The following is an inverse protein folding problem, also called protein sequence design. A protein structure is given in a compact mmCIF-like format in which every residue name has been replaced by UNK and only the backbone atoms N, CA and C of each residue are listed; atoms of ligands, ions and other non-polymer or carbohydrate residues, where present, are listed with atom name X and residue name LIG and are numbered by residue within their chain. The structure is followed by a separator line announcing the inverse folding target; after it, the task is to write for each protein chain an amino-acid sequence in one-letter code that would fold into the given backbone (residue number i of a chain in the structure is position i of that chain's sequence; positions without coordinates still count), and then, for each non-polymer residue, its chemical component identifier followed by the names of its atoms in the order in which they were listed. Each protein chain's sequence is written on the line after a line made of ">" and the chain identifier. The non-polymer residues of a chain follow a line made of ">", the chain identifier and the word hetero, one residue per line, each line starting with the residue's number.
data_IF_085594102340
#
_entry.id   IF_085594102340
#
_cell.length_a   1.000
_cell.length_b   1.000
_cell.length_c   1.000
_cell.angle_alpha   90.00
_cell.angle_beta   90.00
_cell.angle_gamma   90.00
#
_symmetry.space_group_name_H-M   'P 1'
#
loop_
_entity.id
_entity.type
_entity.pdbx_description
1 polymer ?
#
# COMPACT_ATOMS: atom_id res chain seq x y z
N UNK A 1 -18.08 41.26 -12.36
CA UNK A 1 -19.07 39.78 -12.33
C UNK A 1 -18.08 38.50 -12.96
N UNK A 2 -16.94 38.39 -13.25
CA UNK A 2 -16.32 36.90 -14.11
C UNK A 2 -14.63 36.75 -13.12
N UNK A 3 -14.83 37.45 -11.28
CA UNK A 3 -13.35 37.49 -11.06
C UNK A 3 -13.33 36.02 -10.18
N UNK A 4 -14.41 35.30 -9.70
CA UNK A 4 -14.62 34.54 -8.73
C UNK A 4 -14.41 33.33 -9.09
N UNK A 5 -14.09 32.74 -10.41
CA UNK A 5 -14.28 31.03 -10.85
C UNK A 5 -13.31 30.35 -10.24
N UNK A 6 -12.03 31.58 -10.94
CA UNK A 6 -10.35 30.56 -10.65
C UNK A 6 -10.12 30.25 -9.97
N UNK A 7 -10.89 30.34 -8.19
CA UNK A 7 -10.25 29.81 -7.26
C UNK A 7 -10.98 29.31 -6.66
N UNK A 8 -12.12 28.36 -7.04
CA UNK A 8 -12.61 26.72 -7.01
C UNK A 8 -12.02 25.90 -7.54
N UNK A 9 -11.30 26.12 -9.07
CA UNK A 9 -10.29 24.81 -9.44
C UNK A 9 -9.30 24.53 -8.84
N UNK A 10 -8.52 25.29 -8.06
CA UNK A 10 -7.51 24.81 -7.73
C UNK A 10 -7.52 24.17 -6.40
N UNK A 11 -8.67 24.14 -5.58
CA UNK A 11 -8.63 22.93 -4.58
C UNK A 11 -9.05 22.38 -5.25
N UNK A 12 -10.15 21.83 -5.78
CA UNK A 12 -9.91 20.16 -6.22
C UNK A 12 -8.82 19.48 -7.30
N UNK A 13 -7.71 20.51 -8.12
CA UNK A 13 -6.92 19.70 -7.93
C UNK A 13 -5.57 19.10 -7.11
N UNK A 14 -5.43 19.45 -6.00
CA UNK A 14 -5.09 19.49 -4.92
C UNK A 14 -5.56 17.89 -4.06
N UNK A 15 -7.02 17.73 -4.52
CA UNK A 15 -7.96 16.39 -3.74
C UNK A 15 -7.78 15.64 -4.70
N UNK A 16 -7.57 15.45 -5.50
CA UNK A 16 -6.60 14.21 -6.63
C UNK A 16 -5.25 14.00 -6.82
N UNK A 17 -4.29 14.98 -6.54
CA UNK A 17 -2.64 14.08 -6.12
C UNK A 17 -2.66 13.47 -5.01
N UNK A 18 -3.56 13.57 -4.19
CA UNK A 18 -3.71 12.55 -3.02
C UNK A 18 -4.17 10.85 -3.77
N UNK A 19 -5.02 10.61 -5.28
CA UNK A 19 -4.88 9.84 -5.89
C UNK A 19 -4.29 9.51 -7.24
N UNK A 20 -3.21 10.04 -7.15
CA UNK A 20 -2.13 9.00 -7.99
C UNK A 20 -1.37 10.19 -8.82
N UNK A 21 -0.49 10.94 -8.47
CA UNK A 21 0.34 12.09 -9.27
C UNK A 21 1.70 12.95 -8.54
N UNK A 22 2.51 12.44 -8.58
CA UNK A 22 3.73 13.10 -7.99
C UNK A 22 5.34 12.56 -7.65
N UNK A 23 6.25 12.74 -8.58
CA UNK A 23 7.22 12.86 -8.24
C UNK A 23 7.79 11.50 -8.02
N UNK A 24 9.09 11.94 -9.11
CA UNK A 24 10.90 10.86 -9.10
C UNK A 24 11.32 10.07 -8.21
N UNK A 25 10.58 10.10 -7.22
CA UNK A 25 11.40 9.20 -5.70
C UNK A 25 10.04 8.18 -6.05
N UNK A 26 10.10 7.24 -6.05
CA UNK A 26 8.33 6.57 -5.72
C UNK A 26 8.34 5.38 -4.96
N UNK A 27 7.80 6.59 -3.79
CA UNK A 27 7.65 6.12 -2.50
C UNK A 27 6.71 4.84 -2.70
N UNK A 28 7.25 3.72 -1.98
CA UNK A 28 6.91 2.00 -1.87
C UNK A 28 5.49 2.33 -1.92
N UNK A 29 4.73 1.36 -2.40
CA UNK A 29 3.48 1.44 -2.66
C UNK A 29 2.92 1.15 -0.89
N UNK A 30 2.11 1.85 -0.93
CA UNK A 30 1.02 1.44 0.62
C UNK A 30 1.02 -0.28 0.99
N UNK A 31 1.02 -0.85 1.97
CA UNK A 31 0.64 -2.36 2.38
C UNK A 31 -0.95 -2.42 1.87
N UNK A 32 -1.87 -1.65 1.65
CA UNK A 32 -3.26 -1.59 1.37
C UNK A 32 -3.34 -1.89 -0.49
N UNK A 33 -1.71 -1.51 -1.17
CA UNK A 33 -1.96 -1.60 -2.62
C UNK A 33 -1.94 -1.95 -3.05
N UNK A 34 -0.61 -2.59 -3.32
CA UNK A 34 -0.15 -4.10 -3.54
C UNK A 34 0.79 -5.03 -2.74
N UNK A 35 1.00 -5.84 -2.82
CA UNK A 35 1.64 -6.65 -1.76
C UNK A 35 3.38 -6.87 -2.41
N UNK A 36 4.02 -6.75 -1.58
CA UNK A 36 5.34 -6.12 -1.49
C UNK A 36 6.33 -7.37 -2.11
N UNK A 37 7.11 -7.25 -2.86
CA UNK A 37 8.09 -8.37 -3.58
C UNK A 37 8.70 -9.19 -2.29
N UNK A 38 8.77 -8.38 -1.43
CA UNK A 38 9.34 -9.04 0.13
C UNK A 38 8.71 -10.09 0.76
N UNK A 39 7.27 -9.95 0.81
CA UNK A 39 6.54 -10.74 1.11
C UNK A 39 6.69 -12.36 0.09
N UNK A 40 6.86 -12.71 -1.00
CA UNK A 40 7.04 -13.48 -1.62
C UNK A 40 8.61 -14.35 -1.40
N UNK A 41 9.38 -13.08 -0.89
CA UNK A 41 11.06 -13.80 -0.91
C UNK A 41 11.38 -14.60 0.13
N UNK A 42 11.09 -14.53 1.39
CA UNK A 42 11.41 -15.08 2.56
C UNK A 42 9.83 -14.82 3.47
N UNK A 43 9.77 -15.98 4.61
CA UNK A 43 8.96 -15.83 5.73
C UNK A 43 8.64 -15.02 6.23
N UNK A 44 9.89 -14.16 6.83
CA UNK A 44 10.50 -13.16 7.81
C UNK A 44 9.37 -11.64 6.63
N UNK A 45 9.65 -11.51 5.68
CA UNK A 45 9.14 -10.42 4.69
C UNK A 45 7.36 -10.98 4.70
N UNK A 46 7.17 -12.06 4.75
CA UNK A 46 5.53 -12.38 4.27
C UNK A 46 5.15 -12.44 5.77
N UNK A 47 5.44 -12.10 7.17
CA UNK A 47 4.74 -12.08 8.36
C UNK A 47 5.23 -10.48 8.84
N UNK A 48 6.38 -9.87 8.32
CA UNK A 48 6.30 -8.13 8.27
C UNK A 48 5.13 -7.60 7.26
N UNK A 49 4.36 -8.27 6.07
CA UNK A 49 3.46 -7.29 5.37
C UNK A 49 2.61 -7.93 5.71
N UNK A 50 1.97 -8.88 6.33
CA UNK A 50 0.72 -9.66 6.84
C UNK A 50 0.47 -8.52 8.54
N UNK A 51 1.53 -8.48 9.49
CA UNK A 51 1.68 -7.08 10.52
C UNK A 51 1.12 -5.95 9.75
N UNK A 52 1.73 -5.71 9.20
CA UNK A 52 1.11 -3.96 8.54
C UNK A 52 -0.04 -4.20 8.13
N UNK A 53 -0.52 -5.13 7.20
CA UNK A 53 -1.38 -5.13 7.01
C UNK A 53 -2.28 -5.08 7.51
N UNK A 54 -2.70 -5.98 8.63
CA UNK A 54 -3.45 -6.11 9.75
C UNK A 54 -3.96 -4.93 10.55
N UNK A 55 -2.54 -3.80 10.71
CA UNK A 55 -2.36 -2.81 11.46
C UNK A 55 -2.95 -1.52 10.72
N UNK A 56 -3.62 -1.82 9.51
CA UNK A 56 -3.45 -0.92 8.14
C UNK A 56 -5.58 -0.46 8.28
N UNK A 57 -6.18 0.67 8.41
CA UNK A 57 -7.44 0.86 7.56
C UNK A 57 -7.80 0.83 6.83
N UNK A 58 -8.23 -0.09 6.24
CA UNK A 58 -8.37 -0.40 4.74
C UNK A 58 -10.23 -0.44 4.52
N UNK A 59 -11.14 0.40 5.44
CA UNK A 59 -12.46 -0.30 5.24
C UNK A 59 -12.79 -0.30 4.16
N UNK A 60 -12.74 1.42 3.45
CA UNK A 60 -12.88 1.68 2.43
C UNK A 60 -11.91 1.67 1.16
N UNK A 61 -11.53 0.69 1.54
CA UNK A 61 -10.36 0.78 0.08
C UNK A 61 -10.80 -0.83 -0.41
N UNK A 62 -10.38 -0.82 -1.61
CA UNK A 62 -10.44 -2.19 -2.95
C UNK A 62 -9.55 -2.98 -2.25
N UNK A 63 -9.85 -4.18 -2.41
CA UNK A 63 -9.03 -5.38 -1.72
C UNK A 63 -7.94 -5.28 -2.48
N UNK A 64 -6.27 -5.84 -2.00
CA UNK A 64 -5.54 -6.06 -2.48
C UNK A 64 -5.23 -7.09 -3.81
N UNK A 65 -5.03 -7.19 -4.82
CA UNK A 65 -4.67 -8.02 -5.40
C UNK A 65 -3.44 -8.95 -5.33
N UNK A 66 -3.97 -10.38 -4.48
CA UNK A 66 -2.70 -11.63 -4.17
C UNK A 66 -2.42 -12.30 -5.69
N UNK A 67 -3.09 -12.44 -7.16
CA UNK A 67 -2.66 -13.03 -7.71
C UNK A 67 -1.41 -13.81 -7.87
N UNK A 68 -0.47 -12.86 -8.00
CA UNK A 68 1.10 -13.12 -7.93
C UNK A 68 1.94 -13.02 -6.40
N UNK A 69 1.00 -12.88 -5.62
CA UNK A 69 1.74 -13.12 -4.23
C UNK A 69 1.86 -14.90 -4.26
N UNK A 70 3.34 -15.28 -3.92
CA UNK A 70 3.18 -16.69 -3.74
C UNK A 70 3.98 -16.92 -2.29
N UNK A 71 3.12 -17.51 -1.14
CA UNK A 71 3.67 -17.41 0.45
C UNK A 71 4.87 -18.46 0.18
N UNK A 72 6.09 -17.57 0.60
CA UNK A 72 7.23 -18.56 1.00
C UNK A 72 7.12 -19.41 2.06
N UNK A 73 7.38 -20.95 2.05
CA UNK A 73 7.88 -21.78 2.95
C UNK A 73 9.39 -21.94 3.36
N UNK A 74 9.18 -22.38 4.88
CA UNK A 74 10.68 -22.61 4.98
C UNK A 74 10.40 -24.28 6.11
N UNK A 75 10.84 -25.36 5.74
CA UNK A 75 10.87 -26.63 6.15
C UNK A 75 12.11 -26.88 7.35
N UNK A 76 12.94 -25.46 7.19
CA UNK A 76 13.94 -26.30 8.17
C UNK A 76 13.96 -25.03 9.52
N UNK A 77 13.00 -24.40 9.43
CA UNK A 77 12.90 -23.07 10.14
C UNK A 77 12.27 -23.13 11.61
N UNK A 78 12.71 -22.83 12.76
CA UNK A 78 11.54 -23.46 14.10
C UNK A 78 10.35 -22.27 14.39
N UNK A 79 9.38 -22.70 14.45
CA UNK A 79 8.53 -21.56 14.91
C UNK A 79 8.55 -20.30 14.93
N UNK A 80 8.48 -19.39 14.68
CA UNK A 80 8.37 -18.20 15.48
C UNK A 80 7.20 -17.33 15.77
N UNK A 81 7.61 -16.32 17.32
CA UNK A 81 7.00 -15.79 17.80
C UNK A 81 6.10 -14.42 17.08
N UNK A 82 4.70 -14.46 17.13
CA UNK A 82 4.78 -13.10 15.96
C UNK A 82 3.57 -12.24 17.34
N UNK A 83 4.53 -11.01 17.65
CA UNK A 83 4.21 -10.11 18.46
C UNK A 83 3.83 -8.41 17.98
#
# INVERSE_FOLDING_TARGET
>A
MKKSWIVVASLAAAALSACGGGSDDAAAPAVTQEVPASASASVGGFVAYLVALVASDANTLEPVDVSAATPPSDDAAEPSVID
#
